data_IF_742083510100
#
_entry.id   IF_742083510100
#
_cell.length_a   1.000
_cell.length_b   1.000
_cell.length_c   1.000
_cell.angle_alpha   90.00
_cell.angle_beta   90.00
_cell.angle_gamma   90.00
#
_symmetry.space_group_name_H-M   'P 1'
#
loop_
_entity.id
_entity.type
_entity.pdbx_description
1 polymer ?
#
# COMPACT_ATOMS: atom_id res chain seq x y z
N UNK A 1 -1.22 -1.29 24.46
CA UNK A 1 -0.98 -1.51 22.47
C UNK A 1 -2.47 -1.37 22.07
N UNK A 2 -2.55 -0.60 21.07
CA UNK A 2 -3.83 -0.69 20.47
C UNK A 2 -4.03 -2.05 19.80
N UNK A 3 -4.34 -3.31 19.73
CA UNK A 3 -4.61 -4.38 19.24
C UNK A 3 -5.11 -4.64 17.84
N UNK A 4 -5.21 -3.76 17.09
CA UNK A 4 -5.42 -3.71 15.62
C UNK A 4 -4.57 -2.78 14.61
N UNK A 5 -4.10 -2.24 15.31
CA UNK A 5 -2.41 -1.43 14.39
C UNK A 5 -1.32 -1.91 14.47
N UNK A 6 -1.03 -1.99 16.25
CA UNK A 6 -0.21 -2.55 16.85
C UNK A 6 1.25 -1.60 16.98
N UNK A 7 2.30 -1.91 15.78
CA UNK A 7 3.52 -1.20 15.96
C UNK A 7 3.17 -0.79 14.38
N UNK A 8 2.45 -1.19 13.51
CA UNK A 8 2.48 -1.13 12.15
C UNK A 8 2.24 0.80 11.91
N UNK A 9 2.49 0.75 10.22
CA UNK A 9 2.14 1.83 9.81
C UNK A 9 1.07 1.50 9.11
N UNK A 10 -0.08 2.12 9.07
CA UNK A 10 -1.37 2.24 8.17
C UNK A 10 -1.62 3.64 7.15
N UNK A 11 -1.30 3.25 6.10
CA UNK A 11 -1.67 3.93 4.75
C UNK A 11 -3.02 3.88 4.45
N UNK A 12 -4.21 5.05 4.42
CA UNK A 12 -5.27 5.28 3.63
C UNK A 12 -5.61 6.44 2.60
N UNK A 13 -5.60 5.66 1.27
CA UNK A 13 -5.71 6.90 0.50
C UNK A 13 -7.15 7.36 -0.05
N UNK A 14 -7.64 8.41 0.09
CA UNK A 14 -8.83 8.47 -0.75
C UNK A 14 -8.45 10.21 -0.21
N UNK A 15 -8.58 10.91 -1.87
CA UNK A 15 -8.35 11.76 -1.68
C UNK A 15 -6.92 12.68 -1.41
N UNK A 16 -6.76 12.16 -0.05
CA UNK A 16 -5.52 12.00 0.15
C UNK A 16 -4.60 10.85 0.53
N UNK A 17 -3.41 10.72 1.39
CA UNK A 17 -3.05 9.85 1.72
C UNK A 17 -2.97 10.12 3.01
N UNK A 18 -3.37 9.35 3.73
CA UNK A 18 -3.76 9.56 5.35
C UNK A 18 -2.81 8.26 6.04
N UNK A 19 -1.73 8.32 6.90
CA UNK A 19 -1.09 7.98 7.64
C UNK A 19 -0.95 7.31 9.16
N UNK A 20 -1.32 6.48 9.78
CA UNK A 20 -1.75 6.39 11.21
C UNK A 20 -0.51 5.42 11.72
N UNK A 21 -0.44 5.93 13.07
CA UNK A 21 0.86 5.60 14.33
C UNK A 21 0.08 5.51 15.45
N UNK A 22 1.11 3.98 16.32
CA UNK A 22 0.44 4.01 17.85
C UNK A 22 1.62 5.41 18.23
N UNK A 23 1.62 6.35 18.81
CA UNK A 23 1.81 6.41 19.93
C UNK A 23 1.19 6.55 21.48
N UNK A 24 2.52 6.29 22.25
CA UNK A 24 1.85 6.50 23.64
C UNK A 24 0.44 6.18 23.98
N UNK A 25 -0.18 4.68 22.94
CA UNK A 25 -1.56 4.10 23.38
C UNK A 25 -2.33 5.22 22.96
N UNK A 26 -2.11 6.02 21.37
CA UNK A 26 -3.14 7.04 20.89
C UNK A 26 -2.63 6.62 19.87
N UNK A 27 -3.84 6.96 18.80
CA UNK A 27 -3.70 6.63 17.47
C UNK A 27 -3.37 8.27 16.89
N UNK A 28 -2.35 8.40 16.15
CA UNK A 28 -2.11 9.59 15.61
C UNK A 28 -2.30 9.68 14.17
N UNK A 29 -2.79 10.08 13.74
CA UNK A 29 -2.88 10.45 11.79
C UNK A 29 -2.52 11.68 11.38
N UNK A 30 -1.65 11.49 10.29
CA UNK A 30 -0.92 13.01 9.49
C UNK A 30 -0.99 12.42 8.21
N UNK A 31 -1.15 13.50 7.37
CA UNK A 31 -1.18 13.36 5.73
C UNK A 31 0.06 13.27 5.26
N UNK A 32 0.63 12.58 4.15
CA UNK A 32 1.66 12.08 3.63
C UNK A 32 1.56 12.61 2.56
N UNK A 33 2.34 13.86 2.30
CA UNK A 33 1.76 14.69 0.56
C UNK A 33 2.48 13.47 -0.53
N UNK A 34 3.94 13.24 -0.29
CA UNK A 34 4.27 12.55 -1.59
C UNK A 34 3.77 11.63 -2.22
N UNK A 35 2.72 11.02 -1.22
CA UNK A 35 2.07 9.56 -1.54
C UNK A 35 0.29 9.65 -1.75
N UNK A 36 0.37 11.42 -1.75
CA UNK A 36 -1.23 11.86 -2.20
C UNK A 36 -0.81 11.66 -3.62
N UNK A 37 -2.02 11.20 -4.05
CA UNK A 37 -2.07 11.35 -5.35
C UNK A 37 -4.06 11.72 -5.90
N UNK A 38 -4.11 12.77 -6.01
CA UNK A 38 -5.79 13.24 -6.40
C UNK A 38 -5.69 13.08 -8.04
N UNK A 39 -4.98 12.84 -8.64
CA UNK A 39 -4.84 12.75 -10.26
C UNK A 39 -5.85 11.21 -10.35
N UNK A 40 -5.14 10.06 -10.00
CA UNK A 40 -5.52 9.51 -10.23
C UNK A 40 -7.47 8.80 -9.30
N UNK A 41 -8.05 8.31 -10.29
CA UNK A 41 -9.57 8.63 -10.00
C UNK A 41 -9.85 6.87 -9.22
N UNK A 42 -9.14 5.75 -9.83
CA UNK A 42 -9.22 4.71 -9.49
C UNK A 42 -8.28 4.13 -8.50
N UNK A 43 -9.01 2.42 -8.00
CA UNK A 43 -8.29 2.16 -6.60
C UNK A 43 -6.66 1.54 -7.23
N UNK A 44 -6.89 1.01 -8.51
CA UNK A 44 -6.05 -0.20 -9.02
C UNK A 44 -4.31 0.96 -9.72
N UNK A 45 -5.05 2.23 -9.85
CA UNK A 45 -3.78 3.17 -10.75
C UNK A 45 -3.30 3.80 -8.96
N UNK A 46 -4.01 3.94 -8.10
CA UNK A 46 -3.58 4.50 -6.96
C UNK A 46 -2.47 3.53 -6.06
N UNK A 47 -2.78 2.06 -6.52
CA UNK A 47 -1.73 1.03 -5.68
C UNK A 47 -0.45 1.07 -6.30
N UNK A 48 -0.51 1.33 -7.81
CA UNK A 48 0.74 0.99 -8.36
C UNK A 48 1.51 2.37 -8.11
N UNK A 49 0.23 3.90 -8.40
CA UNK A 49 1.53 5.15 -7.30
C UNK A 49 2.22 5.16 -6.35
N UNK A 50 1.38 4.40 -5.14
CA UNK A 50 1.70 3.86 -4.21
C UNK A 50 3.51 3.16 -4.17
N UNK A 51 2.73 2.09 -4.66
CA UNK A 51 3.95 1.57 -4.99
C UNK A 51 5.39 1.55 -5.78
N UNK A 52 5.22 2.51 -6.70
CA UNK A 52 6.54 3.14 -6.81
C UNK A 52 6.91 4.69 -6.60
N UNK A 53 6.19 4.92 -5.48
CA UNK A 53 6.91 6.26 -5.00
C UNK A 53 6.69 5.96 -3.44
N UNK A 54 7.30 4.85 -3.42
CA UNK A 54 8.04 4.74 -2.20
C UNK A 54 9.41 4.37 -2.03
N UNK A 55 10.34 5.33 -1.62
CA UNK A 55 11.72 5.32 -1.92
C UNK A 55 12.68 4.32 -1.35
N UNK A 56 12.13 3.53 0.08
CA UNK A 56 12.33 2.18 0.42
C UNK A 56 13.00 1.45 -0.02
N UNK A 57 13.67 0.46 0.11
CA UNK A 57 13.63 -0.63 -0.15
C UNK A 57 12.74 -1.51 0.24
N UNK A 58 11.61 -2.30 -0.32
CA UNK A 58 10.47 -2.97 0.20
C UNK A 58 10.29 -4.15 0.06
N UNK A 59 9.73 -5.14 0.49
CA UNK A 59 9.29 -6.08 -0.32
C UNK A 59 7.66 -5.95 -0.34
N UNK A 60 6.99 -5.57 -1.52
CA UNK A 60 5.55 -5.05 -1.69
C UNK A 60 4.22 -5.80 -1.45
N UNK A 61 3.54 -6.87 -0.91
CA UNK A 61 2.83 -7.65 -1.58
C UNK A 61 1.29 -6.64 -1.43
N UNK A 62 0.68 -7.18 -2.81
CA UNK A 62 -0.46 -6.33 -3.39
C UNK A 62 -1.65 -7.36 -3.03
N UNK A 63 -2.34 -7.41 -2.15
CA UNK A 63 -3.46 -7.99 -2.10
C UNK A 63 -4.88 -7.85 -2.43
N UNK A 64 -5.18 -8.34 -3.54
CA UNK A 64 -6.51 -7.39 -4.71
C UNK A 64 -7.02 -8.86 -5.07
N UNK A 65 -7.92 -8.52 -5.35
CA UNK A 65 -8.99 -9.68 -6.51
C UNK A 65 -8.97 -9.15 -7.96
N UNK A 66 -8.51 -7.41 -7.71
CA UNK A 66 -8.53 -7.28 -9.28
C UNK A 66 -7.41 -7.79 -10.25
N UNK A 67 -7.36 -8.26 -11.03
CA UNK A 67 -6.52 -8.71 -11.70
C UNK A 67 -5.29 -7.01 -12.64
N UNK A 68 -6.35 -6.41 -12.75
CA UNK A 68 -6.01 -4.87 -13.80
C UNK A 68 -4.67 -4.39 -13.15
N UNK A 69 -4.79 -4.59 -11.34
CA UNK A 69 -3.54 -4.14 -11.22
C UNK A 69 -2.41 -5.00 -11.87
N UNK A 70 -2.32 -5.76 -11.68
CA UNK A 70 -1.06 -6.84 -12.27
C UNK A 70 -0.58 -6.33 -13.65
N UNK A 71 -1.44 -6.24 -14.36
CA UNK A 71 -1.12 -5.70 -16.07
C UNK A 71 -0.70 -3.87 -15.88
N UNK A 72 -1.43 -3.12 -14.86
CA UNK A 72 -0.72 -1.92 -14.68
C UNK A 72 0.54 -1.77 -13.96
N UNK A 73 0.63 -2.85 -12.80
CA UNK A 73 1.94 -2.74 -12.74
C UNK A 73 3.39 -3.10 -12.96
N UNK A 74 3.15 -3.83 -13.93
CA UNK A 74 4.32 -4.79 -15.21
C UNK A 74 4.46 -3.71 -15.82
N UNK A 75 3.69 -2.84 -16.87
CA UNK A 75 3.42 -1.59 -17.19
C UNK A 75 4.75 -0.52 -16.36
N UNK A 76 4.10 -0.70 -15.36
CA UNK A 76 5.26 0.82 -14.55
C UNK A 76 6.38 0.25 -13.13
N UNK A 77 6.77 -1.16 -13.83
CA UNK A 77 7.35 -1.81 -12.72
C UNK A 77 8.56 -0.91 -12.73
N UNK A 78 9.58 -0.47 -13.89
CA UNK A 78 10.37 0.86 -14.43
C UNK A 78 10.68 1.79 -13.70
N UNK A 79 9.12 2.14 -12.67
CA UNK A 79 9.03 3.24 -11.58
C UNK A 79 9.56 3.13 -10.57
N UNK A 80 9.91 1.60 -9.84
CA UNK A 80 10.20 1.42 -8.71
C UNK A 80 11.54 2.17 -8.41
N UNK A 81 11.44 3.02 -7.17
CA UNK A 81 12.40 3.82 -6.92
C UNK A 81 14.21 2.93 -6.52
N UNK A 82 13.60 1.69 -6.06
CA UNK A 82 15.10 1.65 -5.53
C UNK A 82 14.76 -0.24 -6.40
N UNK A 83 15.99 -0.64 -6.88
CA UNK A 83 16.62 -1.73 -7.80
C UNK A 83 16.12 -2.79 -7.01
N UNK A 84 16.32 -3.16 -5.79
CA UNK A 84 16.16 -4.40 -5.22
C UNK A 84 14.51 -4.30 -4.45
N UNK A 85 13.88 -3.24 -4.68
CA UNK A 85 12.44 -3.69 -4.01
C UNK A 85 12.14 -4.71 -4.99
N UNK A 86 11.16 -5.50 -4.71
CA UNK A 86 10.22 -6.65 -4.58
C UNK A 86 8.48 -6.24 -4.94
N UNK A 87 8.06 -6.40 -6.06
CA UNK A 87 6.50 -6.16 -6.06
C UNK A 87 5.91 -8.14 -6.31
N UNK A 88 5.26 -8.40 -5.32
CA UNK A 88 4.25 -9.57 -5.42
C UNK A 88 2.73 -9.23 -5.60
N UNK A 89 1.95 -10.21 -6.45
CA UNK A 89 0.54 -9.61 -6.37
C UNK A 89 -0.18 -11.54 -5.66
N UNK A 90 -0.78 -11.16 -4.51
CA UNK A 90 -1.70 -12.26 -4.43
C UNK A 90 -2.92 -11.79 -5.06
N UNK A 91 -3.44 -12.96 -5.87
CA UNK A 91 -4.81 -12.69 -6.49
C UNK A 91 -5.77 -13.92 -5.83
N UNK A 92 -7.35 -14.52 -5.42
CA UNK A 92 -7.44 -14.98 -4.70
C UNK A 92 -8.87 -14.71 -3.91
N UNK A 93 -9.54 -15.30 -3.74
CA UNK A 93 -10.55 -15.27 -2.31
C UNK A 93 -10.08 -15.46 -1.28
N UNK A 94 -9.68 -14.45 -0.37
CA UNK A 94 -9.34 -14.38 0.98
C UNK A 94 -10.39 -15.48 1.80
N UNK A 95 -9.60 -17.05 2.26
CA UNK A 95 -10.48 -17.57 3.16
C UNK A 95 -10.09 -16.93 4.39
N UNK A 96 -10.54 -17.02 5.66
CA UNK A 96 -10.49 -17.02 6.79
C UNK A 96 -9.15 -16.97 7.33
N UNK A 97 -8.79 -18.51 6.61
CA UNK A 97 -6.94 -18.87 7.56
C UNK A 97 -6.14 -17.95 6.59
N UNK A 98 -6.39 -17.34 5.56
CA UNK A 98 -4.93 -16.29 5.36
C UNK A 98 -4.99 -14.51 5.58
N UNK A 99 -5.47 -14.56 6.66
CA UNK A 99 -5.59 -13.85 7.51
C UNK A 99 -4.94 -13.46 8.80
N UNK A 100 -4.25 -15.41 9.19
CA UNK A 100 -3.74 -15.47 10.13
C UNK A 100 -2.57 -15.92 10.26
N UNK A 101 -1.60 -15.82 8.76
CA UNK A 101 -0.45 -15.83 8.67
C UNK A 101 0.26 -14.61 7.55
#
# INVERSE_FOLDING_TARGET
MIPFIGNNKIFINFRQCHFFTVTKNKVMSEIHEDLSCSEHEEADTKIVYHVCNIDAQANFVIRCSDTDIAAIMLGNMHHLKNNDSRARILTGLVTSRDMLT
#
